data_IF_417612023090
#
_entry.id   IF_417612023090
#
_cell.length_a   1.000
_cell.length_b   1.000
_cell.length_c   1.000
_cell.angle_alpha   90.00
_cell.angle_beta   90.00
_cell.angle_gamma   90.00
#
_symmetry.space_group_name_H-M   'P 1'
#
loop_
_entity.id
_entity.type
_entity.pdbx_description
1 polymer ?
#
# COMPACT_ATOMS: atom_id res chain seq x y z
N UNK A 1 22.81 -0.68 -18.77
CA UNK A 1 22.66 0.55 -17.43
C UNK A 1 21.64 -0.23 -16.63
N UNK A 2 22.05 0.04 -15.14
CA UNK A 2 21.16 -0.38 -14.09
C UNK A 2 19.86 0.53 -14.26
N UNK A 3 18.65 0.83 -14.39
CA UNK A 3 17.68 1.89 -14.04
C UNK A 3 17.57 2.31 -12.59
N UNK A 4 17.85 1.15 -11.51
CA UNK A 4 16.90 1.50 -10.72
C UNK A 4 17.99 0.84 -9.58
N UNK A 5 18.91 1.53 -8.33
CA UNK A 5 20.01 0.93 -7.84
C UNK A 5 19.70 -0.16 -6.95
N UNK A 6 21.00 -0.63 -6.62
CA UNK A 6 20.47 -1.93 -5.69
C UNK A 6 19.95 -1.94 -4.53
N UNK A 7 19.87 -0.67 -3.88
CA UNK A 7 19.48 -0.27 -2.56
C UNK A 7 18.11 0.49 -2.05
N UNK A 8 17.58 0.43 -3.38
CA UNK A 8 16.14 1.29 -3.87
C UNK A 8 15.69 0.70 -3.08
N UNK A 9 14.51 2.14 -2.39
CA UNK A 9 12.96 1.31 -1.76
C UNK A 9 12.41 1.98 -2.55
N UNK A 10 11.60 1.46 -3.30
CA UNK A 10 10.45 1.58 -4.29
C UNK A 10 9.04 1.46 -3.98
N UNK A 11 8.56 2.73 -4.31
CA UNK A 11 6.69 2.57 -3.99
C UNK A 11 6.23 3.02 -5.56
N UNK A 12 5.10 1.36 -6.06
CA UNK A 12 4.80 1.77 -7.45
C UNK A 12 2.95 2.05 -7.26
N UNK A 13 3.06 2.91 -7.77
CA UNK A 13 1.23 3.59 -7.82
C UNK A 13 0.63 3.17 -9.04
N UNK A 14 1.13 2.95 -10.25
CA UNK A 14 0.69 3.06 -11.53
C UNK A 14 0.86 1.33 -11.88
N UNK A 15 0.58 1.27 -13.45
CA UNK A 15 0.48 0.51 -14.48
C UNK A 15 1.75 -0.08 -14.94
N UNK A 16 1.94 -1.17 -14.27
CA UNK A 16 3.72 -1.75 -15.31
C UNK A 16 4.82 -0.66 -15.07
N UNK A 17 5.33 -0.18 -14.28
CA UNK A 17 6.18 1.04 -14.04
C UNK A 17 7.55 0.65 -14.14
N UNK A 18 7.74 -0.56 -13.84
CA UNK A 18 9.26 -0.70 -13.23
C UNK A 18 9.78 -2.04 -14.54
N UNK A 19 10.77 -1.76 -14.38
CA UNK A 19 11.53 -3.07 -15.44
C UNK A 19 11.01 -4.48 -14.97
N UNK A 20 11.60 -5.40 -16.43
CA UNK A 20 10.93 -6.49 -15.97
C UNK A 20 11.48 -7.56 -15.14
N UNK A 21 12.89 -7.67 -15.13
CA UNK A 21 14.07 -8.37 -14.34
C UNK A 21 14.07 -7.70 -12.70
N UNK A 22 12.99 -6.25 -12.72
CA UNK A 22 13.25 -5.77 -10.74
C UNK A 22 12.94 -6.50 -9.78
N UNK A 23 11.68 -7.12 -9.76
CA UNK A 23 12.04 -8.31 -8.80
C UNK A 23 12.67 -9.92 -8.60
N UNK A 24 12.91 -10.11 -9.49
CA UNK A 24 14.19 -11.06 -9.56
C UNK A 24 15.75 -10.51 -8.89
N UNK A 25 15.77 -9.20 -9.22
CA UNK A 25 16.57 -8.38 -8.56
C UNK A 25 16.87 -8.52 -6.97
N UNK A 26 15.11 -7.98 -6.67
CA UNK A 26 14.78 -7.62 -5.25
C UNK A 26 15.28 -8.45 -4.11
N UNK A 27 14.27 -9.81 -5.32
CA UNK A 27 14.49 -10.89 -4.38
C UNK A 27 16.06 -11.85 -4.24
N UNK A 28 16.68 -11.75 -5.30
CA UNK A 28 17.82 -11.86 -4.88
C UNK A 28 18.86 -11.52 -4.37
N UNK A 29 18.64 -10.48 -4.19
CA UNK A 29 19.22 -9.58 -2.76
C UNK A 29 18.74 -9.86 -1.32
N UNK A 30 18.00 -11.07 -1.27
CA UNK A 30 16.79 -11.05 -0.47
C UNK A 30 16.28 -9.74 0.57
N UNK A 31 15.77 -8.83 -0.39
CA UNK A 31 15.33 -7.92 -0.57
C UNK A 31 13.38 -7.91 0.02
N UNK A 32 13.25 -6.81 0.48
CA UNK A 32 11.37 -6.82 1.34
C UNK A 32 10.98 -6.44 0.12
N UNK A 33 9.54 -7.51 -0.22
CA UNK A 33 8.38 -7.25 -1.35
C UNK A 33 7.21 -7.19 -0.43
N UNK A 34 6.53 -5.85 -0.22
CA UNK A 34 5.48 -6.00 0.60
C UNK A 34 4.12 -5.53 -0.87
N UNK A 35 3.24 -6.52 -0.72
CA UNK A 35 1.91 -6.18 -1.60
C UNK A 35 0.87 -5.38 -1.29
N UNK A 36 -0.32 -4.73 -1.53
CA UNK A 36 -1.48 -3.92 -1.26
C UNK A 36 -1.96 -5.17 -0.99
N UNK A 37 -3.04 -6.27 -2.15
CA UNK A 37 -3.54 -7.08 -1.64
C UNK A 37 -3.13 -8.49 -3.03
N UNK A 38 -2.52 -9.19 -2.74
CA UNK A 38 -2.09 -9.89 -3.50
C UNK A 38 -3.15 -10.50 -4.43
N UNK A 39 -4.29 -10.70 -4.09
CA UNK A 39 -5.74 -11.38 -4.58
C UNK A 39 -6.04 -10.53 -5.23
N UNK A 40 -6.57 -9.62 -5.03
CA UNK A 40 -6.56 -8.62 -5.77
C UNK A 40 -5.73 -7.74 -6.93
N UNK A 41 -4.89 -7.61 -6.52
CA UNK A 41 -3.39 -7.92 -7.92
C UNK A 41 -3.35 -8.56 -9.10
N UNK A 42 -3.21 -9.67 -8.47
CA UNK A 42 -3.38 -11.19 -9.41
C UNK A 42 -4.64 -11.22 -10.28
N UNK A 43 -5.71 -11.05 -9.23
CA UNK A 43 -7.11 -10.58 -10.37
C UNK A 43 -7.19 -9.53 -11.37
N UNK A 44 -6.79 -8.32 -10.98
CA UNK A 44 -6.37 -7.03 -12.11
C UNK A 44 -5.19 -7.55 -13.06
N UNK A 45 -3.98 -7.95 -12.53
CA UNK A 45 -3.15 -8.16 -13.18
C UNK A 45 -2.58 -7.13 -14.33
N UNK A 46 -2.36 -6.14 -14.01
CA UNK A 46 -1.85 -4.87 -14.64
C UNK A 46 -0.56 -3.92 -13.82
N UNK A 47 -0.62 -4.53 -12.58
CA UNK A 47 1.15 -3.82 -11.89
C UNK A 47 1.99 -5.00 -11.89
N UNK A 48 2.92 -4.05 -12.45
CA UNK A 48 4.30 -5.07 -12.27
C UNK A 48 4.67 -6.41 -11.50
N UNK A 49 4.24 -5.70 -10.18
CA UNK A 49 4.28 -7.55 -9.32
C UNK A 49 3.32 -8.35 -9.45
N UNK A 50 2.80 -8.30 -10.15
CA UNK A 50 1.35 -9.18 -10.54
C UNK A 50 1.67 -9.87 -12.35
N UNK A 51 2.08 -8.43 -13.09
CA UNK A 51 3.00 -9.08 -14.27
C UNK A 51 3.92 -10.05 -14.74
N UNK A 52 4.80 -9.71 -13.25
CA UNK A 52 6.12 -10.43 -13.18
C UNK A 52 6.28 -11.92 -13.25
N UNK A 53 4.80 -12.41 -12.21
CA UNK A 53 4.52 -13.81 -12.25
C UNK A 53 3.60 -14.55 -13.05
N UNK A 54 3.06 -13.30 -13.24
CA UNK A 54 2.03 -13.84 -14.61
C UNK A 54 2.15 -13.99 -16.10
N UNK A 55 3.47 -13.43 -16.29
CA UNK A 55 4.13 -13.39 -17.63
C UNK A 55 5.35 -14.54 -17.82
N UNK A 56 5.46 -15.44 -16.37
CA UNK A 56 6.49 -16.45 -16.41
C UNK A 56 5.10 -17.70 -16.04
N UNK A 57 3.72 -17.81 -16.20
CA UNK A 57 2.55 -18.62 -15.76
C UNK A 57 3.04 -18.73 -14.55
N UNK A 58 3.38 -18.18 -13.39
CA UNK A 58 2.84 -18.27 -11.80
C UNK A 58 2.02 -17.75 -11.70
N UNK A 59 1.88 -18.08 -10.34
CA UNK A 59 0.46 -17.16 -9.27
C UNK A 59 1.25 -16.59 -8.83
N UNK A 60 1.07 -15.00 -8.23
CA UNK A 60 0.99 -14.28 -6.95
C UNK A 60 1.09 -14.75 -5.98
N UNK A 61 -0.47 -15.04 -5.30
CA UNK A 61 -0.96 -15.49 -4.37
C UNK A 61 -0.45 -16.99 -3.71
N UNK A 62 0.26 -17.84 -4.43
CA UNK A 62 0.86 -19.03 -4.63
C UNK A 62 2.69 -18.97 -4.09
N UNK A 63 3.34 -18.19 -5.68
CA UNK A 63 4.89 -18.40 -5.99
C UNK A 63 5.17 -17.01 -5.48
N UNK A 64 4.63 -15.71 -5.18
CA UNK A 64 4.97 -15.11 -4.20
C UNK A 64 4.89 -14.66 -3.25
N UNK A 65 3.81 -15.65 -2.40
CA UNK A 65 3.85 -15.70 -1.28
C UNK A 65 5.31 -16.69 -0.45
N UNK A 66 5.16 -17.74 -1.69
CA UNK A 66 6.44 -18.73 -1.66
C UNK A 66 8.17 -17.85 -1.64
N UNK A 67 8.02 -16.82 -2.39
CA UNK A 67 9.02 -16.11 -2.32
C UNK A 67 9.66 -15.20 -1.17
N UNK A 68 8.06 -15.10 -0.07
CA UNK A 68 8.32 -14.52 0.96
C UNK A 68 7.24 -12.78 0.85
N UNK A 69 6.60 -13.04 -0.60
CA UNK A 69 5.62 -11.56 -0.65
C UNK A 69 4.37 -11.32 0.51
N UNK A 70 4.67 -10.09 1.28
CA UNK A 70 3.33 -10.43 2.30
C UNK A 70 2.35 -9.17 2.02
N UNK A 71 0.86 -9.25 2.11
CA UNK A 71 0.16 -8.16 2.23
C UNK A 71 0.28 -7.12 2.88
N UNK A 72 0.28 -5.52 3.15
CA UNK A 72 0.61 -4.74 4.02
C UNK A 72 -0.12 -5.40 5.27
N UNK A 73 -1.41 -5.57 5.17
CA UNK A 73 -2.44 -6.21 6.36
C UNK A 73 -1.79 -7.24 6.94
N UNK A 74 -0.86 -8.09 6.71
CA UNK A 74 -0.51 -9.41 7.21
C UNK A 74 0.79 -8.73 8.16
N UNK A 75 2.00 -7.97 7.05
CA UNK A 75 3.32 -7.36 7.75
C UNK A 75 2.89 -6.09 9.54
N UNK A 76 1.73 -5.73 8.81
CA UNK A 76 0.95 -4.12 10.28
C UNK A 76 0.56 -5.60 11.12
N UNK A 77 0.23 -6.65 11.06
CA UNK A 77 -0.34 -7.75 12.33
C UNK A 77 0.31 -8.52 12.77
N UNK A 78 1.89 -8.57 12.15
CA UNK A 78 2.65 -9.12 12.60
C UNK A 78 4.37 -8.26 13.10
N UNK A 79 4.17 -8.12 14.30
CA UNK A 79 5.59 -6.82 15.26
C UNK A 79 6.64 -8.02 14.92
N UNK A 80 7.02 -8.90 14.09
CA UNK A 80 7.98 -9.49 13.79
C UNK A 80 8.87 -8.73 12.65
N UNK A 81 7.95 -9.13 11.96
CA UNK A 81 7.75 -8.63 9.92
C UNK A 81 7.65 -6.85 10.20
N UNK A 82 6.97 -6.29 11.03
CA UNK A 82 7.03 -4.31 11.33
C UNK A 82 8.54 -4.22 12.04
N UNK A 83 8.96 -4.92 12.64
CA UNK A 83 10.30 -4.81 13.15
C UNK A 83 11.04 -4.94 12.39
N UNK A 84 11.52 -5.79 11.50
CA UNK A 84 12.13 -6.59 10.36
C UNK A 84 12.29 -5.30 8.95
N UNK A 85 10.62 -4.70 9.02
CA UNK A 85 10.75 -3.36 7.95
C UNK A 85 11.48 -1.63 8.59
N UNK A 86 11.52 -1.40 10.11
CA UNK A 86 11.64 -0.26 10.25
C UNK A 86 12.83 -0.88 10.68
N UNK A 87 13.60 -1.82 11.25
CA UNK A 87 15.36 -1.78 10.62
C UNK A 87 16.20 -2.21 9.58
N UNK A 88 15.32 -1.82 8.21
CA UNK A 88 15.47 -2.29 6.93
C UNK A 88 16.40 -1.17 6.76
N UNK A 89 17.68 -1.99 5.80
CA UNK A 89 18.62 -0.93 5.14
C UNK A 89 18.95 -1.58 3.64
N UNK A 90 18.64 -2.58 3.14
CA UNK A 90 18.45 -3.28 1.86
C UNK A 90 17.34 -2.76 1.15
N UNK A 91 17.21 -3.23 -0.41
CA UNK A 91 16.24 -2.98 -1.23
C UNK A 91 15.06 -3.67 -0.73
N UNK A 92 13.77 -2.66 -0.70
CA UNK A 92 12.77 -2.87 -1.00
C UNK A 92 11.69 -2.71 -1.73
N UNK A 93 10.55 -3.32 -1.83
CA UNK A 93 9.78 -2.54 -2.98
C UNK A 93 7.85 -2.89 -1.94
N UNK A 94 7.20 -1.85 -2.39
CA UNK A 94 5.92 -1.61 -2.04
C UNK A 94 5.32 -1.62 -3.48
N UNK A 95 3.93 -2.64 -3.62
CA UNK A 95 3.62 -2.49 -4.59
C UNK A 95 2.33 -2.51 -4.57
N UNK A 96 1.33 -1.01 -4.94
CA UNK A 96 0.09 -0.41 -4.31
C UNK A 96 -0.88 -0.70 -5.56
N UNK A 97 -1.86 -1.33 -5.39
CA UNK A 97 -3.09 -1.82 -6.50
C UNK A 97 -4.27 -0.60 -6.54
N UNK A 98 -4.48 0.08 -5.04
CA UNK A 98 -5.67 1.26 -4.87
C UNK A 98 -6.93 0.05 -4.35
N UNK A 99 -7.11 0.40 -3.53
CA UNK A 99 -8.31 -1.24 -2.98
C UNK A 99 -9.35 0.58 -2.82
N UNK A 100 -10.80 0.31 -3.14
CA UNK A 100 -11.56 0.86 -2.73
C UNK A 100 -11.86 1.09 -1.13
N UNK A 101 -11.51 -0.02 -0.26
CA UNK A 101 -11.99 0.28 0.92
C UNK A 101 -10.98 1.85 1.44
N UNK A 102 -9.73 2.41 1.09
CA UNK A 102 -8.89 2.71 1.34
C UNK A 102 -9.70 4.49 1.05
N UNK A 103 -10.38 4.08 -0.18
CA UNK A 103 -10.96 5.66 -0.61
C UNK A 103 -12.20 5.69 0.51
N UNK A 104 -13.03 4.67 0.63
CA UNK A 104 -14.33 4.37 1.32
C UNK A 104 -13.98 5.27 3.09
N UNK A 105 -12.78 4.58 3.44
CA UNK A 105 -12.31 4.63 5.22
C UNK A 105 -12.08 6.12 5.31
N UNK A 106 -11.66 6.92 4.17
CA UNK A 106 -10.94 8.04 4.48
C UNK A 106 -12.11 9.66 4.20
N UNK A 107 -13.14 9.21 3.23
CA UNK A 107 -14.14 9.53 2.42
C UNK A 107 -15.08 9.67 4.38
N UNK A 108 -15.48 8.27 4.62
CA UNK A 108 -15.89 8.18 6.38
C UNK A 108 -15.34 8.98 6.88
N UNK A 109 -14.32 9.36 7.30
CA UNK A 109 -13.38 9.90 8.71
C UNK A 109 -13.44 11.45 8.37
N UNK A 110 -13.58 11.79 6.91
CA UNK A 110 -13.37 13.72 6.63
C UNK A 110 -14.97 13.59 6.75
N UNK A 111 -16.01 12.59 6.31
CA UNK A 111 -17.53 13.05 6.54
C UNK A 111 -17.64 13.59 8.00
N UNK A 112 -17.28 12.55 9.13
CA UNK A 112 -17.29 12.20 10.61
C UNK A 112 -17.00 13.17 11.45
N UNK A 113 -15.46 14.27 10.42
CA UNK A 113 -14.93 15.12 10.70
C UNK A 113 -15.74 16.78 10.99
N UNK A 114 -16.15 16.74 9.49
CA UNK A 114 -16.74 17.82 9.19
C UNK A 114 -18.12 18.05 9.38
N UNK A 115 -18.79 16.89 9.77
CA UNK A 115 -20.36 16.82 10.15
C UNK A 115 -19.87 17.69 12.01
N UNK A 116 -19.14 17.10 12.56
CA UNK A 116 -18.89 17.66 14.02
C UNK A 116 -18.34 19.16 14.12
N UNK A 117 -17.96 19.26 13.31
CA UNK A 117 -17.64 20.75 12.91
C UNK A 117 -18.76 21.59 12.85
N UNK A 118 -19.01 21.63 11.49
CA UNK A 118 -20.58 21.90 11.20
C UNK A 118 -21.65 22.29 11.99
N UNK A 119 -21.49 21.31 12.57
CA UNK A 119 -22.67 21.11 13.97
C UNK A 119 -22.41 21.95 15.23
N UNK A 120 -20.70 21.87 15.16
CA UNK A 120 -20.08 22.90 16.78
C UNK A 120 -20.39 24.48 16.15
N UNK A 121 -19.99 24.56 14.88
CA UNK A 121 -20.52 26.39 14.33
C UNK A 121 -21.94 26.44 14.80
N UNK A 122 -22.62 25.68 14.08
CA UNK A 122 -24.31 26.24 14.36
C UNK A 122 -24.68 26.58 15.84
N UNK A 123 -23.91 25.24 17.09
CA UNK A 123 -23.96 25.63 18.24
C UNK A 123 -23.38 26.95 18.81
N UNK A 124 -22.17 27.34 18.01
CA UNK A 124 -21.34 28.60 18.47
C UNK A 124 -22.45 29.69 18.13
N UNK A 125 -22.62 29.73 16.93
CA UNK A 125 -23.97 30.48 16.27
C UNK A 125 -25.08 30.76 16.97
N UNK A 126 -25.90 30.07 17.69
CA UNK A 126 -27.01 29.48 18.48
C UNK A 126 -27.09 30.54 19.76
N UNK A 127 -25.67 30.04 20.25
CA UNK A 127 -25.15 30.75 21.78
C UNK A 127 -25.12 32.31 21.68
N UNK A 128 -24.63 32.69 20.62
CA UNK A 128 -24.30 33.75 20.54
C UNK A 128 -25.15 34.35 19.88
N UNK A 129 -26.48 34.29 19.94
CA UNK A 129 -27.32 34.66 19.26
C UNK A 129 -28.18 34.96 20.54
N UNK A 130 -28.15 33.87 21.39
CA UNK A 130 -28.88 33.96 22.52
C UNK A 130 -28.33 35.17 23.76
N UNK A 131 -27.33 34.93 23.66
CA UNK A 131 -26.64 35.92 24.80
C UNK A 131 -26.73 37.59 24.29
N UNK A 132 -27.11 38.06 23.04
CA UNK A 132 -27.09 38.99 22.23
C UNK A 132 -28.37 39.94 22.87
N UNK A 133 -28.78 39.48 23.69
CA UNK A 133 -30.25 39.72 24.35
C UNK A 133 -30.22 40.37 25.93
#
# INVERSE_FOLDING_TARGET
MKEITDNAVTLTLGIDELPADYFDHVLKLSGIVVADDMDAMETRNIDSLALHYSRRHLKLTKHGRDNGIRNYSEVLRDPVLMQRLISWNGPANFSAVGLASYDLAVAVHLYEKLAKTVVQKYVDHAASVLLAD
#
